data_IF_716689640687
#
_entry.id   IF_716689640687
#
_cell.length_a   1.000
_cell.length_b   1.000
_cell.length_c   1.000
_cell.angle_alpha   90.00
_cell.angle_beta   90.00
_cell.angle_gamma   90.00
#
_symmetry.space_group_name_H-M   'P 1'
#
loop_
_entity.id
_entity.type
_entity.pdbx_description
1 polymer ?
#
# COMPACT_ATOMS: atom_id res chain seq x y z
N UNK A 1 44.58 -4.15 -22.44
CA UNK A 1 44.70 -3.31 -21.11
C UNK A 1 43.59 -2.16 -21.17
N UNK A 2 42.45 -2.78 -20.59
CA UNK A 2 41.59 -2.38 -19.54
C UNK A 2 41.05 -0.47 -19.88
N UNK A 3 39.58 -0.37 -19.17
CA UNK A 3 38.75 -0.87 -19.14
C UNK A 3 37.49 0.45 -19.23
N UNK A 4 36.54 -0.27 -19.97
CA UNK A 4 35.43 0.80 -19.90
C UNK A 4 33.60 -0.16 -19.48
N UNK A 5 33.06 0.70 -18.64
CA UNK A 5 32.24 0.53 -18.36
C UNK A 5 31.74 0.19 -16.58
N UNK A 6 31.47 0.73 -15.82
CA UNK A 6 30.95 1.12 -14.85
C UNK A 6 29.47 0.01 -15.04
N UNK A 7 29.18 -1.17 -14.78
CA UNK A 7 28.21 -2.07 -14.70
C UNK A 7 27.11 -1.19 -13.20
N UNK A 8 26.55 0.20 -13.56
CA UNK A 8 25.43 0.48 -12.51
C UNK A 8 24.58 -0.58 -13.09
N UNK A 9 24.37 -1.23 -11.57
CA UNK A 9 23.68 -2.52 -11.31
C UNK A 9 22.00 -1.53 -10.90
N UNK A 10 21.30 -1.33 -12.11
CA UNK A 10 19.94 -1.01 -12.25
C UNK A 10 19.69 -2.15 -11.65
N UNK A 11 19.18 -2.24 -10.35
CA UNK A 11 18.24 -3.09 -9.57
C UNK A 11 16.56 -2.50 -9.78
N UNK A 12 15.76 -3.28 -11.00
CA UNK A 12 14.60 -2.75 -10.96
C UNK A 12 14.18 -3.16 -9.83
N UNK A 13 14.35 -2.31 -8.66
CA UNK A 13 13.69 -2.49 -7.44
C UNK A 13 11.78 -2.20 -7.52
N UNK A 14 11.03 -3.24 -7.56
CA UNK A 14 9.88 -2.95 -7.68
C UNK A 14 9.63 -1.94 -6.94
N UNK A 15 9.05 -0.72 -7.17
CA UNK A 15 8.83 0.68 -6.30
C UNK A 15 7.73 0.32 -5.75
N UNK A 16 6.62 -0.41 -5.48
CA UNK A 16 5.68 -0.73 -4.76
C UNK A 16 5.32 -0.53 -3.84
N UNK A 17 6.64 -1.50 -2.74
CA UNK A 17 7.22 -1.73 -1.75
C UNK A 17 8.05 -1.05 -0.42
N UNK A 18 7.76 0.42 -1.25
CA UNK A 18 8.50 1.77 -0.61
C UNK A 18 8.15 2.05 0.28
N UNK A 19 6.52 2.06 0.11
CA UNK A 19 5.65 2.25 1.54
C UNK A 19 4.52 0.99 1.82
N UNK A 20 4.53 0.64 3.50
CA UNK A 20 4.20 -0.29 4.19
C UNK A 20 2.83 0.15 4.47
N UNK A 21 1.89 0.06 4.33
CA UNK A 21 0.34 -0.05 5.35
C UNK A 21 0.72 -0.89 6.48
N UNK A 22 0.01 -0.79 8.25
CA UNK A 22 0.53 -1.44 8.89
C UNK A 22 -1.23 -1.27 9.40
N UNK A 23 -1.35 -2.42 10.06
CA UNK A 23 -2.73 -3.26 10.67
C UNK A 23 -3.97 -2.80 10.09
N UNK A 24 -3.78 -3.47 8.83
CA UNK A 24 -4.84 -2.78 7.83
C UNK A 24 -6.10 -4.39 8.35
N UNK A 25 -7.28 -3.47 9.18
CA UNK A 25 -8.26 -4.10 9.52
C UNK A 25 -9.12 -5.10 8.12
N UNK A 26 -9.74 -6.16 7.72
CA UNK A 26 -10.44 -6.55 6.74
C UNK A 26 -12.06 -5.58 6.91
N UNK A 27 -12.51 -4.65 7.34
CA UNK A 27 -13.36 -3.87 7.54
C UNK A 27 -12.76 -2.85 8.56
N UNK A 28 -13.50 -1.02 8.06
CA UNK A 28 -13.32 -0.06 9.07
C UNK A 28 -15.40 0.15 9.19
N UNK A 29 -15.48 0.59 10.25
CA UNK A 29 -16.70 1.48 10.17
C UNK A 29 -17.03 2.68 9.32
N UNK A 30 -18.54 2.76 8.54
CA UNK A 30 -18.53 3.79 7.88
C UNK A 30 -19.00 4.62 8.97
N UNK A 31 -19.25 6.14 8.54
CA UNK A 31 -19.39 7.66 9.11
C UNK A 31 -18.50 7.08 10.19
N UNK A 32 -17.23 6.81 10.39
CA UNK A 32 -16.42 7.32 11.42
C UNK A 32 -15.11 7.53 11.07
N UNK A 33 -13.90 8.51 11.36
CA UNK A 33 -13.06 9.30 10.96
C UNK A 33 -12.20 7.60 11.27
N UNK A 34 -11.45 7.81 9.96
CA UNK A 34 -10.44 6.61 9.63
C UNK A 34 -8.97 7.12 9.67
N UNK A 35 -7.83 6.88 10.91
CA UNK A 35 -6.61 7.09 10.90
C UNK A 35 -5.79 5.56 10.13
N UNK A 36 -5.22 6.06 9.27
CA UNK A 36 -4.45 4.97 8.03
C UNK A 36 -2.85 5.26 8.70
N UNK A 37 -2.16 4.08 8.89
CA UNK A 37 -0.86 4.47 9.44
C UNK A 37 0.03 3.38 8.37
N UNK A 38 0.81 3.74 8.40
CA UNK A 38 1.88 3.06 7.30
C UNK A 38 3.40 4.18 7.52
N UNK A 39 4.39 3.14 7.03
CA UNK A 39 5.75 3.39 7.36
C UNK A 39 6.36 3.92 5.64
N UNK A 40 7.13 3.99 5.82
CA UNK A 40 7.89 4.69 4.78
C UNK A 40 9.51 3.84 4.86
N UNK A 41 10.15 3.08 4.16
CA UNK A 41 11.04 2.48 3.27
C UNK A 41 12.53 3.67 3.45
N UNK A 42 14.01 3.15 3.79
CA UNK A 42 14.91 4.52 3.58
C UNK A 42 14.96 4.89 1.99
N UNK A 43 14.06 3.82 1.16
CA UNK A 43 14.36 3.98 -0.06
C UNK A 43 13.09 5.22 -0.96
N UNK A 44 12.19 5.86 -0.26
CA UNK A 44 11.27 6.70 -0.69
C UNK A 44 11.97 7.98 0.51
N UNK A 45 12.10 9.79 -0.42
CA UNK A 45 11.57 10.22 1.07
C UNK A 45 10.13 11.38 0.34
N UNK A 46 9.48 11.45 1.46
CA UNK A 46 8.36 12.07 1.57
C UNK A 46 8.35 13.09 1.09
N UNK A 47 7.30 13.69 -0.12
CA UNK A 47 7.48 15.12 -0.61
C UNK A 47 6.36 15.67 -0.53
N UNK A 48 5.86 16.88 0.25
CA UNK A 48 4.08 17.70 0.23
C UNK A 48 3.54 17.55 -0.57
N UNK A 49 4.08 17.17 -1.62
CA UNK A 49 2.47 16.50 -2.59
C UNK A 49 2.47 14.70 -3.17
N UNK A 50 2.84 14.15 -1.80
CA UNK A 50 2.53 12.82 -2.41
C UNK A 50 1.40 12.77 -1.52
N UNK A 51 0.51 11.72 -1.34
CA UNK A 51 -0.89 12.02 -1.07
C UNK A 51 -1.09 9.99 -0.74
N UNK A 52 -1.64 10.18 0.16
CA UNK A 52 -2.54 8.45 0.49
C UNK A 52 -3.94 8.74 0.50
N UNK A 53 -4.35 8.17 -1.32
CA UNK A 53 -5.74 7.76 -1.69
C UNK A 53 -6.45 6.25 -0.93
N UNK A 54 -7.67 6.28 -0.99
CA UNK A 54 -8.98 5.26 -0.79
C UNK A 54 -9.22 4.69 -2.20
N UNK A 55 -8.77 3.99 -2.62
CA UNK A 55 -9.29 3.48 -4.05
C UNK A 55 -10.33 2.21 -3.78
N UNK A 56 -11.11 2.04 -4.79
CA UNK A 56 -11.57 0.85 -5.00
C UNK A 56 -10.74 0.16 -5.51
N UNK A 57 -10.86 -1.56 -5.20
CA UNK A 57 -10.22 -2.83 -6.00
C UNK A 57 -10.64 -2.74 -7.27
N UNK A 58 -9.57 -3.04 -7.75
CA UNK A 58 -10.09 -3.07 -9.79
C UNK A 58 -9.80 -1.33 -10.33
N UNK A 59 -9.26 -0.86 -9.04
CA UNK A 59 -8.89 0.92 -9.89
C UNK A 59 -8.04 0.62 -11.25
N UNK A 60 -8.01 1.35 -12.10
CA UNK A 60 -6.84 1.74 -13.30
C UNK A 60 -5.91 2.29 -13.50
N UNK A 61 -6.39 3.88 -12.87
CA UNK A 61 -5.50 5.32 -12.60
C UNK A 61 -5.29 5.84 -11.40
N UNK A 62 -4.11 6.19 -11.27
CA UNK A 62 -4.32 6.80 -10.07
C UNK A 62 -5.68 8.33 -9.69
N UNK A 63 -6.73 8.90 -11.11
CA UNK A 63 -7.18 9.64 -10.62
C UNK A 63 -8.43 8.94 -10.29
N UNK A 64 -8.69 7.56 -10.12
CA UNK A 64 -9.49 6.82 -9.82
C UNK A 64 -10.13 6.74 -8.27
N UNK A 65 -9.12 7.60 -7.62
CA UNK A 65 -9.28 7.41 -5.96
C UNK A 65 -10.57 8.06 -5.35
N UNK A 66 -10.93 7.61 -4.68
CA UNK A 66 -12.47 7.94 -3.66
C UNK A 66 -12.58 9.29 -3.03
N UNK A 67 -11.05 8.80 -2.28
CA UNK A 67 -11.19 10.16 -1.52
C UNK A 67 -9.45 9.87 -1.29
N UNK A 68 -8.91 11.26 -0.74
CA UNK A 68 -7.32 10.95 -0.36
C UNK A 68 -6.76 12.04 0.55
N UNK A 69 -5.69 12.11 1.35
CA UNK A 69 -4.80 13.44 1.95
C UNK A 69 -3.50 13.42 1.97
N UNK A 70 -3.33 14.42 1.75
CA UNK A 70 -1.55 14.73 1.20
C UNK A 70 -1.30 14.49 2.73
N UNK A 71 0.13 13.98 1.82
CA UNK A 71 1.19 13.82 3.64
C UNK A 71 1.77 15.01 4.27
N UNK A 72 1.97 14.75 5.35
CA UNK A 72 2.33 16.02 6.33
C UNK A 72 3.69 15.95 5.81
N UNK A 73 4.53 17.26 5.70
CA UNK A 73 5.70 17.30 5.66
C UNK A 73 6.47 16.80 6.86
N UNK A 74 7.83 15.83 6.62
CA UNK A 74 8.75 15.38 7.74
C UNK A 74 9.03 17.08 8.35
N UNK A 75 8.52 17.19 9.77
CA UNK A 75 9.31 18.08 10.45
C UNK A 75 10.69 16.90 10.79
N UNK A 76 11.98 17.62 10.13
CA UNK A 76 13.09 17.03 10.45
C UNK A 76 13.20 16.17 12.30
N UNK A 77 12.79 14.73 11.89
CA UNK A 77 13.39 13.76 12.58
C UNK A 77 14.69 13.19 11.84
N UNK A 78 15.64 13.72 11.84
CA UNK A 78 17.48 13.38 11.09
C UNK A 78 17.19 12.33 12.05
N UNK A 79 17.58 10.78 11.73
CA UNK A 79 18.46 9.76 11.36
C UNK A 79 17.89 8.05 12.00
N UNK A 80 16.78 8.08 12.43
CA UNK A 80 16.18 6.86 12.96
C UNK A 80 15.03 6.48 12.02
N UNK A 81 15.54 4.83 10.99
CA UNK A 81 14.92 3.91 10.77
C UNK A 81 13.79 4.14 10.35
N UNK A 82 12.83 2.95 9.65
CA UNK A 82 11.61 3.31 8.79
C UNK A 82 10.74 4.10 9.69
N UNK A 83 10.47 5.25 8.98
CA UNK A 83 9.66 6.28 9.81
C UNK A 83 8.09 6.07 9.45
N UNK A 84 7.39 5.52 11.21
CA UNK A 84 5.91 5.67 11.40
C UNK A 84 5.44 6.80 10.95
N UNK A 85 4.65 6.33 9.57
CA UNK A 85 3.37 7.86 9.81
C UNK A 85 2.28 7.71 10.19
N UNK A 86 1.41 8.55 10.04
CA UNK A 86 -0.45 8.29 9.71
C UNK A 86 -0.81 9.76 9.12
N UNK A 87 -1.99 9.46 8.44
CA UNK A 87 -2.75 10.40 7.51
C UNK A 87 -4.42 9.66 8.46
N UNK A 88 -5.24 10.85 8.60
CA UNK A 88 -6.43 10.92 9.21
C UNK A 88 -7.67 11.59 8.26
N UNK A 89 -8.09 10.49 7.58
CA UNK A 89 -9.81 10.40 6.69
C UNK A 89 -10.63 10.98 7.32
N UNK A 90 -11.12 12.08 7.07
CA UNK A 90 -12.34 12.46 7.82
C UNK A 90 -13.39 11.79 7.44
N UNK A 91 -14.81 11.46 8.56
CA UNK A 91 -15.70 10.51 8.21
C UNK A 91 -16.50 10.82 7.21
N UNK A 92 -16.25 11.78 6.29
CA UNK A 92 -17.28 12.45 5.48
C UNK A 92 -17.12 12.23 3.98
N UNK A 93 -16.16 12.02 4.01
CA UNK A 93 -15.38 11.73 2.85
C UNK A 93 -15.29 10.05 2.41
N UNK A 94 -15.05 9.10 3.30
CA UNK A 94 -15.10 7.94 3.36
C UNK A 94 -16.30 7.00 2.64
N UNK A 95 -16.16 6.25 1.84
CA UNK A 95 -17.10 5.57 1.37
C UNK A 95 -18.31 5.10 2.55
N UNK A 96 -19.24 4.50 1.93
CA UNK A 96 -20.45 4.04 2.50
C UNK A 96 -19.94 2.52 2.80
N UNK A 97 -21.29 1.67 3.21
CA UNK A 97 -21.55 0.40 3.13
C UNK A 97 -22.31 0.06 1.54
N UNK A 98 -21.14 -0.35 0.39
CA UNK A 98 -21.55 -0.38 -0.57
C UNK A 98 -21.49 -1.77 -0.76
N UNK A 99 -20.66 -2.28 -0.21
CA UNK A 99 -20.09 -4.38 0.03
C UNK A 99 -19.08 -4.07 -1.23
N UNK A 100 -18.04 -2.94 -1.44
CA UNK A 100 -16.68 -2.72 -2.42
C UNK A 100 -16.09 -3.06 -1.64
N UNK A 101 -14.90 -3.77 -1.89
CA UNK A 101 -13.40 -3.50 -1.61
C UNK A 101 -12.65 -2.23 -2.23
N UNK A 102 -11.68 -2.02 -0.96
CA UNK A 102 -11.46 -0.71 -0.88
C UNK A 102 -9.72 -1.10 -0.56
N UNK A 103 -8.75 -0.35 -0.81
CA UNK A 103 -7.44 -0.40 -0.48
C UNK A 103 -6.91 1.10 -0.05
N UNK A 104 -5.82 1.24 0.36
CA UNK A 104 -5.09 2.59 0.54
C UNK A 104 -3.99 2.07 -0.71
N UNK A 105 -3.68 3.46 -1.11
CA UNK A 105 -2.64 3.65 -1.79
C UNK A 105 -1.51 4.96 -1.71
N UNK A 106 -0.37 4.61 -1.39
CA UNK A 106 0.24 6.20 -1.38
C UNK A 106 0.89 6.27 -2.77
N UNK A 107 0.34 7.14 -3.12
CA UNK A 107 0.76 8.15 -4.65
C UNK A 107 2.06 8.93 -4.18
N UNK A 108 3.51 8.57 -4.95
CA UNK A 108 4.09 10.20 -5.13
C UNK A 108 3.76 11.59 -5.86
N UNK A 109 4.57 12.51 -5.90
CA UNK A 109 4.82 13.43 -6.85
C UNK A 109 4.52 13.36 -7.73
N UNK A 110 5.04 12.48 -8.73
CA UNK A 110 5.06 11.79 -9.92
C UNK A 110 3.83 10.93 -10.00
N UNK A 111 2.76 10.86 -9.18
CA UNK A 111 1.50 9.88 -9.73
C UNK A 111 1.87 8.77 -9.99
N UNK A 112 3.26 8.01 -8.98
CA UNK A 112 3.63 6.66 -8.86
C UNK A 112 2.90 6.23 -7.68
N UNK A 113 2.63 4.84 -7.63
CA UNK A 113 2.66 4.34 -6.85
C UNK A 113 3.47 3.76 -6.02
N UNK A 114 3.83 3.93 -4.44
CA UNK A 114 4.85 3.54 -4.19
C UNK A 114 4.41 2.55 -2.77
N UNK A 115 3.31 2.14 -2.50
CA UNK A 115 2.51 1.21 -1.81
C UNK A 115 1.07 1.05 -1.61
N UNK A 116 0.25 -0.39 -1.58
CA UNK A 116 -0.83 -0.77 -1.49
C UNK A 116 -1.10 -1.35 -0.62
N UNK A 117 -1.81 -1.31 0.58
CA UNK A 117 -2.72 -2.38 1.06
C UNK A 117 -3.17 -3.59 0.96
N UNK A 118 -3.41 -4.76 2.03
CA UNK A 118 -4.90 -5.55 2.12
C UNK A 118 -6.06 -4.66 1.80
N UNK A 119 -6.83 -5.11 0.55
CA UNK A 119 -8.14 -4.88 0.70
C UNK A 119 -8.67 -4.73 2.03
N UNK A 120 -9.96 -4.07 2.28
CA UNK A 120 -10.72 -3.41 2.90
C UNK A 120 -12.14 -3.15 2.40
N UNK A 121 -13.59 -3.12 2.96
CA UNK A 121 -14.39 -2.89 3.04
C UNK A 121 -15.01 -1.88 4.27
N UNK A 122 -16.19 -0.99 4.01
CA UNK A 122 -17.24 -0.39 4.88
C UNK A 122 -18.42 -0.69 5.32
N UNK A 123 -18.18 -0.98 7.14
CA UNK A 123 -19.57 -1.29 7.72
C UNK A 123 -19.96 -0.10 8.36
N UNK A 124 -21.61 -0.71 8.12
CA UNK A 124 -22.26 0.21 9.34
C UNK A 124 -22.61 -0.91 9.87
N UNK A 125 -22.46 0.09 11.61
CA UNK A 125 -22.62 -0.63 12.50
C UNK A 125 -24.39 -1.36 12.76
N UNK A 126 -24.54 -2.28 12.85
CA UNK A 126 -25.49 -3.32 13.04
C UNK A 126 -25.96 -4.18 12.21
N UNK A 127 -26.39 -4.08 10.65
CA UNK A 127 -26.34 -4.77 9.47
C UNK A 127 -25.58 -5.91 9.91
N UNK A 128 -25.89 -7.37 10.33
CA UNK A 128 -25.39 -8.34 10.35
C UNK A 128 -25.82 -9.41 8.71
N UNK A 129 -25.22 -8.55 7.98
CA UNK A 129 -25.42 -9.63 6.09
C UNK A 129 -24.81 -8.92 5.24
N UNK A 130 -23.27 -9.52 5.17
CA UNK A 130 -22.41 -9.89 3.92
C UNK A 130 -21.09 -9.82 4.40
N UNK A 131 -20.48 -10.93 4.92
CA UNK A 131 -18.91 -11.10 5.01
C UNK A 131 -18.46 -10.71 3.60
N UNK A 132 -17.66 -9.68 3.87
CA UNK A 132 -16.33 -8.88 2.89
C UNK A 132 -15.66 -10.18 2.84
N UNK A 133 -16.02 -11.39 2.61
CA UNK A 133 -14.91 -12.48 2.48
C UNK A 133 -14.15 -12.09 1.96
N UNK A 134 -12.71 -12.01 1.99
CA UNK A 134 -11.31 -12.63 1.23
C UNK A 134 -11.21 -14.05 1.25
N UNK A 135 -11.97 -14.69 2.04
CA UNK A 135 -11.19 -15.88 2.41
C UNK A 135 -12.04 -16.94 1.09
N UNK A 136 -12.63 -16.19 -0.17
CA UNK A 136 -13.07 -16.76 -1.13
C UNK A 136 -12.13 -16.44 -2.52
N UNK A 137 -11.22 -15.18 -2.65
CA UNK A 137 -10.32 -15.07 -3.05
C UNK A 137 -8.73 -15.01 -3.06
N UNK A 138 -8.95 -15.80 -1.77
CA UNK A 138 -7.15 -16.14 -1.36
C UNK A 138 -6.36 -16.77 -2.47
N UNK A 139 -5.30 -16.35 -3.00
CA UNK A 139 -4.89 -16.86 -4.05
C UNK A 139 -3.36 -17.56 -3.54
N UNK A 140 -3.27 -18.71 -3.10
CA UNK A 140 -2.38 -19.43 -1.99
C UNK A 140 -1.16 -19.43 -3.37
N UNK A 141 -0.10 -18.26 -3.00
CA UNK A 141 1.02 -18.32 -3.57
C UNK A 141 1.25 -19.79 -2.72
N UNK A 142 1.78 -20.81 -3.38
CA UNK A 142 3.29 -22.00 -2.76
C UNK A 142 4.16 -21.79 -3.27
N UNK A 143 5.12 -21.29 -2.73
CA UNK A 143 6.71 -21.53 -3.34
C UNK A 143 7.08 -23.03 -2.78
N UNK A 144 8.01 -23.22 -4.06
CA UNK A 144 8.55 -24.93 -4.27
C UNK A 144 9.91 -24.46 -4.59
N UNK A 145 10.67 -24.89 -3.12
CA UNK A 145 12.23 -25.07 -3.81
C UNK A 145 12.63 -25.66 -4.72
N UNK A 146 13.42 -25.34 -5.35
CA UNK A 146 14.00 -26.51 -6.68
C UNK A 146 15.74 -26.38 -6.08
N UNK A 147 16.04 -27.67 -5.71
CA UNK A 147 17.56 -27.31 -5.48
C UNK A 147 18.06 -28.24 -6.89
N UNK A 148 19.26 -27.20 -7.73
CA UNK A 148 20.06 -27.35 -8.73
C UNK A 148 20.98 -26.50 -8.43
N UNK A 149 22.25 -27.56 -7.91
CA UNK A 149 23.35 -27.33 -7.16
C UNK A 149 24.31 -26.32 -8.69
N UNK A 150 24.78 -24.64 -8.18
CA UNK A 150 24.90 -24.68 -7.12
C UNK A 150 24.30 -23.48 -6.79
N UNK A 151 22.53 -23.58 -7.03
CA UNK A 151 22.05 -22.22 -6.93
C UNK A 151 20.21 -22.95 -6.47
N UNK A 152 20.23 -21.65 -5.52
CA UNK A 152 18.42 -22.60 -5.15
C UNK A 152 17.93 -21.54 -5.52
N UNK A 153 17.04 -21.95 -6.11
CA UNK A 153 15.57 -21.38 -7.26
C UNK A 153 14.39 -20.90 -6.40
N UNK A 154 13.59 -20.21 -5.71
CA UNK A 154 12.41 -19.83 -5.40
C UNK A 154 11.43 -19.70 -6.48
N UNK A 155 10.97 -20.80 -6.78
CA UNK A 155 9.84 -21.20 -8.00
C UNK A 155 8.27 -19.99 -7.50
N UNK A 156 7.68 -19.08 -8.04
CA UNK A 156 6.22 -18.55 -7.27
C UNK A 156 5.79 -18.84 -8.35
N UNK A 157 4.60 -19.39 -8.25
CA UNK A 157 3.24 -19.44 -9.55
C UNK A 157 2.35 -18.54 -8.86
#
# INVERSE_FOLDING_TARGET
MESFETAANMGLSTNFSQVVFQEIPNSYVSNVALTCCYTLTAAIQPNPRDWVGIFKVGWSTTKDYHTFVWVEPSLDLIGLEPVRKQVLFTAYYLPKDDAAFYQFCYIDSNDQVRGASTPFCFKTPGEQSTDCSLENDLLVIITQVQYNPPYLTLIVF
#
